data_IF_124555708245
#
_entry.id   IF_124555708245
#
_cell.length_a   1.000
_cell.length_b   1.000
_cell.length_c   1.000
_cell.angle_alpha   90.00
_cell.angle_beta   90.00
_cell.angle_gamma   90.00
#
_symmetry.space_group_name_H-M   'P 1'
#
loop_
_entity.id
_entity.type
_entity.pdbx_description
1 polymer ?
#
# COMPACT_ATOMS: atom_id res chain seq x y z
N UNK A 1 -34.27 -4.60 10.23
CA UNK A 1 -33.34 -5.14 9.14
C UNK A 1 -32.37 -5.29 8.62
N UNK A 2 -32.00 -6.91 8.71
CA UNK A 2 -30.76 -7.44 8.65
C UNK A 2 -30.63 -7.25 7.46
N UNK A 3 -29.48 -6.37 6.60
CA UNK A 3 -29.17 -6.17 5.21
C UNK A 3 -28.53 -7.29 4.70
N UNK A 4 -28.28 -8.49 4.48
CA UNK A 4 -28.00 -9.36 3.55
C UNK A 4 -26.76 -8.46 2.84
N UNK A 5 -25.99 -8.59 3.38
CA UNK A 5 -24.51 -7.75 2.74
C UNK A 5 -24.02 -8.99 1.98
N UNK A 6 -24.23 -9.21 -0.06
CA UNK A 6 -24.32 -9.70 -0.80
C UNK A 6 -22.28 -9.66 -1.01
N UNK A 7 -21.84 -10.66 -0.44
CA UNK A 7 -20.36 -10.97 -0.57
C UNK A 7 -20.14 -10.90 -2.18
N UNK A 8 -19.35 -10.15 -3.15
CA UNK A 8 -19.16 -9.81 -4.46
C UNK A 8 -18.02 -10.66 -4.92
N UNK A 9 -17.02 -10.80 -4.32
CA UNK A 9 -15.67 -11.39 -4.49
C UNK A 9 -15.45 -12.75 -3.64
N UNK A 10 -16.20 -13.76 -3.55
CA UNK A 10 -16.43 -15.03 -2.56
C UNK A 10 -14.67 -15.59 -3.26
N UNK A 11 -13.96 -15.71 -2.38
CA UNK A 11 -12.88 -16.58 -2.28
C UNK A 11 -12.56 -17.84 -1.13
N UNK A 12 -11.56 -18.78 -1.30
CA UNK A 12 -11.14 -19.81 -0.26
C UNK A 12 -12.64 -20.80 0.32
N UNK A 13 -13.71 -20.74 -0.40
CA UNK A 13 -14.99 -21.31 0.34
C UNK A 13 -15.13 -23.37 -1.03
N UNK A 14 -14.20 -23.21 -1.47
CA UNK A 14 -14.42 -24.03 -2.59
C UNK A 14 -12.72 -24.67 -2.73
N UNK A 15 -12.45 -25.66 -2.94
CA UNK A 15 -11.05 -26.26 -3.94
C UNK A 15 -10.78 -25.93 -5.41
N UNK A 16 -11.94 -25.00 -5.97
CA UNK A 16 -11.93 -25.03 -7.40
C UNK A 16 -11.10 -23.57 -7.27
N UNK A 17 -10.72 -23.03 -8.49
CA UNK A 17 -9.96 -21.81 -8.88
C UNK A 17 -11.31 -21.22 -9.68
N UNK A 18 -11.24 -19.74 -9.75
CA UNK A 18 -12.40 -18.80 -11.15
C UNK A 18 -11.46 -17.65 -11.06
N UNK A 19 -11.61 -16.97 -12.59
CA UNK A 19 -11.80 -15.57 -12.89
C UNK A 19 -12.39 -15.35 -12.43
N UNK A 20 -12.72 -14.02 -12.26
CA UNK A 20 -14.33 -13.33 -11.35
C UNK A 20 -14.01 -11.85 -11.77
N UNK A 21 -15.31 -11.20 -12.69
CA UNK A 21 -15.26 -9.95 -13.34
C UNK A 21 -14.82 -9.17 -12.38
N UNK A 22 -14.18 -7.96 -12.40
CA UNK A 22 -14.25 -7.00 -11.08
C UNK A 22 -15.61 -6.34 -11.33
N UNK A 23 -16.09 -6.18 -10.49
CA UNK A 23 -17.90 -5.32 -10.02
C UNK A 23 -17.45 -3.47 -9.84
N UNK A 24 -16.53 -3.36 -9.57
CA UNK A 24 -16.26 -1.92 -8.91
C UNK A 24 -15.27 -0.97 -9.94
N UNK A 25 -15.62 0.19 -10.11
CA UNK A 25 -14.72 0.92 -10.73
C UNK A 25 -13.27 1.08 -10.31
N UNK A 26 -12.54 1.17 -11.10
CA UNK A 26 -11.20 1.35 -11.04
C UNK A 26 -10.79 2.92 -10.66
N UNK A 27 -10.98 3.47 -11.53
CA UNK A 27 -11.00 5.16 -11.23
C UNK A 27 -12.36 5.54 -10.94
N UNK A 28 -12.81 5.95 -9.11
CA UNK A 28 -13.97 6.39 -8.72
C UNK A 28 -14.35 7.78 -9.35
N UNK A 29 -15.69 8.23 -9.48
CA UNK A 29 -15.65 9.51 -9.87
C UNK A 29 -15.32 10.64 -10.93
N UNK A 30 -14.80 9.54 -11.89
CA UNK A 30 -13.88 9.97 -12.92
C UNK A 30 -12.99 11.03 -12.65
N UNK A 31 -12.26 10.41 -11.27
CA UNK A 31 -10.81 11.11 -10.76
C UNK A 31 -10.91 12.75 -10.95
N UNK A 32 -12.41 13.05 -10.28
CA UNK A 32 -12.16 14.60 -10.02
C UNK A 32 -13.11 15.13 -8.66
N UNK A 33 -12.25 14.24 -8.05
CA UNK A 33 -12.22 14.53 -6.69
C UNK A 33 -11.34 15.17 -5.88
N UNK A 34 -9.83 15.19 -6.49
CA UNK A 34 -8.86 16.32 -6.43
C UNK A 34 -8.26 16.80 -7.56
N UNK A 35 -7.31 17.30 -7.86
CA UNK A 35 -6.45 17.72 -8.81
C UNK A 35 -4.82 17.11 -8.54
N UNK A 36 -4.84 16.23 -9.05
CA UNK A 36 -2.94 15.55 -8.53
C UNK A 36 -2.20 14.61 -10.04
N UNK A 37 -3.81 13.83 -10.71
CA UNK A 37 -2.94 13.31 -11.83
C UNK A 37 -3.57 13.77 -13.11
N UNK A 38 -2.84 13.98 -13.98
CA UNK A 38 -3.66 14.42 -15.46
C UNK A 38 -4.42 13.31 -15.95
N UNK A 39 -4.92 13.74 -16.62
CA UNK A 39 -6.22 13.04 -17.53
C UNK A 39 -5.44 11.36 -18.22
N UNK A 40 -4.28 11.97 -18.78
CA UNK A 40 -3.87 10.80 -19.16
C UNK A 40 -3.12 9.76 -18.18
N UNK A 41 -2.64 10.08 -17.49
CA UNK A 41 -2.27 9.51 -15.99
C UNK A 41 -3.41 8.47 -15.44
N UNK A 42 -3.97 9.16 -15.07
CA UNK A 42 -5.85 8.43 -14.81
C UNK A 42 -6.07 7.63 -15.59
N UNK A 43 -6.13 7.65 -16.85
CA UNK A 43 -6.48 6.65 -17.76
C UNK A 43 -5.68 5.21 -18.11
N UNK A 44 -4.02 6.03 -17.81
CA UNK A 44 -2.85 4.62 -17.78
C UNK A 44 -3.63 3.95 -16.38
N UNK A 45 -3.55 4.43 -15.41
CA UNK A 45 -3.66 4.06 -13.99
C UNK A 45 -5.58 3.21 -14.35
N UNK A 46 -6.34 3.36 -14.85
CA UNK A 46 -7.56 2.87 -15.08
C UNK A 46 -7.36 1.75 -16.17
N UNK A 47 -6.62 1.48 -17.19
CA UNK A 47 -6.43 0.73 -18.20
C UNK A 47 -5.50 -0.28 -17.89
N UNK A 48 -4.51 0.00 -16.50
CA UNK A 48 -3.07 -0.87 -16.33
C UNK A 48 -3.07 -1.35 -14.99
N UNK A 49 -3.65 -0.70 -14.34
CA UNK A 49 -4.46 -0.78 -12.78
C UNK A 49 -3.02 -0.50 -12.06
N UNK A 50 -1.87 0.46 -12.50
CA UNK A 50 -0.64 0.75 -11.82
C UNK A 50 -0.42 2.25 -12.76
N UNK A 51 0.16 2.98 -12.00
CA UNK A 51 1.41 4.25 -12.32
C UNK A 51 2.01 4.52 -11.65
N UNK A 52 3.39 4.96 -11.88
CA UNK A 52 4.67 5.40 -12.15
C UNK A 52 4.75 6.84 -11.92
N UNK A 53 5.24 7.70 -11.06
CA UNK A 53 5.54 8.92 -10.96
C UNK A 53 6.70 8.82 -10.35
N UNK A 54 7.77 9.92 -11.40
CA UNK A 54 8.98 9.97 -11.55
C UNK A 54 8.84 11.45 -10.54
N UNK A 55 10.36 11.76 -10.08
CA UNK A 55 10.30 13.00 -9.40
C UNK A 55 9.56 14.06 -7.95
N UNK A 56 8.70 12.94 -8.24
CA UNK A 56 7.71 13.46 -6.87
C UNK A 56 8.20 13.80 -5.60
N UNK A 57 9.87 13.28 -5.41
CA UNK A 57 10.14 14.04 -3.81
C UNK A 57 11.71 14.14 -4.32
N UNK A 58 12.56 15.30 -4.15
CA UNK A 58 14.10 15.50 -4.37
C UNK A 58 14.68 14.64 -3.88
N UNK A 59 16.34 14.30 -4.13
CA UNK A 59 17.28 13.83 -3.45
C UNK A 59 17.50 14.05 -1.87
N UNK A 60 17.08 14.80 -1.49
CA UNK A 60 17.76 15.69 0.33
C UNK A 60 16.29 14.89 0.58
N UNK A 61 14.67 14.64 0.42
CA UNK A 61 13.71 13.98 0.89
C UNK A 61 13.75 12.52 0.47
N UNK A 62 14.25 12.25 -0.61
CA UNK A 62 14.46 10.72 -0.24
C UNK A 62 15.22 10.29 0.66
N UNK A 63 16.46 10.61 0.57
CA UNK A 63 17.72 10.48 1.54
C UNK A 63 17.08 10.75 2.90
N UNK A 64 16.59 11.59 3.50
CA UNK A 64 15.83 12.18 4.53
C UNK A 64 14.87 10.65 4.88
N UNK A 65 14.50 10.24 4.11
CA UNK A 65 13.67 9.11 4.17
C UNK A 65 13.97 7.70 4.19
N UNK A 66 15.06 7.52 3.74
CA UNK A 66 15.61 6.42 3.64
C UNK A 66 16.98 6.36 4.82
N UNK A 67 17.09 7.57 5.70
CA UNK A 67 17.59 7.79 6.54
C UNK A 67 16.62 7.25 8.14
N UNK A 68 15.51 7.81 7.58
CA UNK A 68 14.68 7.41 9.20
C UNK A 68 14.26 5.74 8.83
N UNK A 69 14.18 5.20 7.83
CA UNK A 69 13.69 4.25 7.77
C UNK A 69 15.05 2.94 8.36
N UNK A 70 16.13 3.34 8.00
CA UNK A 70 17.09 2.70 8.81
C UNK A 70 17.75 2.67 10.13
N UNK A 71 17.41 4.14 10.79
CA UNK A 71 17.10 4.38 11.75
C UNK A 71 15.94 3.78 12.89
N UNK A 72 14.76 3.31 11.81
CA UNK A 72 13.93 2.64 12.55
C UNK A 72 14.15 1.43 12.57
N UNK A 73 14.77 0.51 11.62
CA UNK A 73 15.05 -0.80 11.42
C UNK A 73 16.21 -0.68 12.57
N UNK A 74 17.00 -0.05 13.00
CA UNK A 74 18.12 -0.38 14.32
C UNK A 74 17.86 0.16 15.38
N UNK A 75 16.55 0.68 16.15
CA UNK A 75 15.66 1.20 17.22
C UNK A 75 15.24 0.22 17.99
N UNK A 76 16.62 -0.44 19.27
CA UNK A 76 16.29 -1.34 19.95
C UNK A 76 14.43 -1.32 20.01
N UNK A 77 13.58 -0.09 20.69
CA UNK A 77 12.14 -0.22 21.21
C UNK A 77 11.53 -0.02 20.21
N UNK A 78 11.79 -0.52 18.71
CA UNK A 78 11.11 -1.02 17.60
C UNK A 78 11.14 -2.43 17.23
N UNK A 79 12.38 -2.48 17.08
CA UNK A 79 13.07 -4.34 16.65
C UNK A 79 12.47 -4.75 17.79
N UNK A 80 11.62 -4.19 18.98
CA UNK A 80 11.41 -5.46 19.69
C UNK A 80 9.61 -5.56 19.97
N UNK A 81 9.19 -5.05 18.92
CA UNK A 81 8.00 -5.07 18.60
C UNK A 81 7.33 -5.64 17.78
N UNK A 82 6.26 -6.70 17.84
CA UNK A 82 5.79 -7.10 17.03
C UNK A 82 5.52 -6.52 15.49
N UNK A 83 4.95 -5.52 15.36
CA UNK A 83 5.31 -5.05 14.29
C UNK A 83 6.44 -5.15 13.16
N UNK A 84 7.45 -5.25 14.09
CA UNK A 84 9.00 -5.84 13.41
C UNK A 84 9.18 -7.22 12.99
N UNK A 85 9.17 -7.38 11.88
CA UNK A 85 9.19 -9.14 11.39
C UNK A 85 10.78 -9.34 10.73
N UNK A 86 11.35 -10.08 11.36
CA UNK A 86 12.31 -10.47 11.27
C UNK A 86 12.34 -11.26 9.93
N UNK A 87 13.75 -11.89 9.28
CA UNK A 87 13.56 -13.04 8.11
C UNK A 87 13.71 -14.06 9.14
N UNK A 88 13.16 -15.14 8.76
CA UNK A 88 13.02 -16.55 9.56
C UNK A 88 14.29 -17.05 9.24
N UNK A 89 14.78 -16.84 10.28
CA UNK A 89 16.38 -17.88 11.12
C UNK A 89 17.33 -17.16 11.03
N UNK A 90 16.94 -15.53 10.68
CA UNK A 90 17.99 -13.81 11.27
C UNK A 90 16.98 -12.89 12.07
N UNK A 91 18.10 -12.40 12.96
CA UNK A 91 17.36 -11.26 13.78
C UNK A 91 17.44 -9.98 12.75
N UNK A 92 17.61 -10.18 11.86
CA UNK A 92 17.71 -9.10 10.10
C UNK A 92 16.20 -9.07 9.94
N UNK A 93 15.83 -7.35 10.52
CA UNK A 93 14.39 -6.98 10.22
C UNK A 93 14.17 -6.77 8.40
N UNK A 94 13.32 -7.26 8.22
CA UNK A 94 12.50 -7.47 6.83
C UNK A 94 11.43 -6.50 6.49
N UNK A 95 10.29 -6.49 7.60
CA UNK A 95 9.39 -5.39 7.15
C UNK A 95 9.25 -5.13 8.85
N UNK A 96 8.48 -3.68 8.50
CA UNK A 96 8.01 -3.39 9.96
C UNK A 96 7.03 -2.45 9.27
N UNK A 97 5.80 -3.05 10.27
CA UNK A 97 4.69 -2.29 10.22
C UNK A 97 4.45 -1.35 10.94
N UNK A 98 2.72 -0.26 10.43
CA UNK A 98 2.71 0.61 11.50
C UNK A 98 3.28 1.68 11.07
N UNK A 99 4.36 1.87 10.13
CA UNK A 99 5.45 2.91 10.32
C UNK A 99 4.86 4.40 10.30
N UNK A 100 3.44 4.85 9.66
CA UNK A 100 2.95 6.07 10.08
C UNK A 100 2.46 6.23 10.83
N UNK A 101 2.71 5.33 12.13
CA UNK A 101 2.44 5.66 13.37
C UNK A 101 3.96 5.42 14.26
N UNK A 102 4.86 5.03 13.68
CA UNK A 102 6.00 4.79 14.43
C UNK A 102 6.93 5.84 14.09
N UNK A 103 7.16 6.09 13.16
CA UNK A 103 7.74 8.01 13.06
C UNK A 103 6.96 9.19 12.03
N UNK A 104 7.35 10.12 12.95
CA UNK A 104 6.59 11.10 12.74
C UNK A 104 6.78 11.38 11.07
N UNK A 105 8.07 11.59 10.50
CA UNK A 105 8.34 11.87 9.29
C UNK A 105 7.27 10.45 8.39
N UNK A 106 7.38 9.58 8.30
CA UNK A 106 6.69 8.95 7.74
C UNK A 106 5.31 9.10 7.70
N UNK A 107 4.76 9.51 9.41
CA UNK A 107 3.57 9.93 9.24
C UNK A 107 3.09 11.14 8.68
N UNK A 108 4.25 11.96 8.08
CA UNK A 108 3.83 13.12 7.52
C UNK A 108 3.79 12.73 6.10
N UNK A 109 5.13 11.87 5.30
CA UNK A 109 4.70 11.12 3.90
C UNK A 109 3.32 10.99 3.64
N UNK A 110 2.81 10.24 4.93
CA UNK A 110 1.24 9.61 4.49
C UNK A 110 0.22 10.50 4.41
N UNK A 111 0.83 11.52 5.01
CA UNK A 111 -0.29 12.77 4.78
C UNK A 111 0.13 13.79 3.55
N UNK A 112 1.42 13.42 2.69
CA UNK A 112 1.72 14.42 2.02
C UNK A 112 0.50 14.76 1.05
N UNK A 113 0.55 15.86 0.20
CA UNK A 113 -0.61 15.97 -0.47
C UNK A 113 -0.37 16.13 -2.25
N UNK A 114 1.36 15.48 -2.14
CA UNK A 114 1.77 14.90 -3.77
C UNK A 114 0.74 13.45 -3.81
N UNK A 115 0.91 12.66 -2.30
CA UNK A 115 0.25 10.93 -2.53
C UNK A 115 -0.87 11.41 -1.89
N UNK A 116 -1.58 11.35 -0.84
CA UNK A 116 -2.92 11.69 -0.73
C UNK A 116 -3.59 12.14 -1.89
N UNK A 117 -3.22 13.42 -2.59
CA UNK A 117 -4.38 13.65 -3.50
C UNK A 117 -4.48 13.08 -4.63
N UNK A 118 -3.42 12.29 -4.72
CA UNK A 118 -3.40 11.33 -5.84
C UNK A 118 -4.65 9.87 -5.48
N UNK A 119 -4.90 9.06 -4.44
CA UNK A 119 -5.55 8.09 -3.55
C UNK A 119 -6.64 8.70 -3.83
N UNK A 120 -6.81 10.42 -3.19
CA UNK A 120 -8.12 11.02 -3.38
C UNK A 120 -8.47 10.83 -4.68
N UNK A 121 -8.48 11.02 -5.49
CA UNK A 121 -8.66 11.37 -6.74
C UNK A 121 -8.91 9.64 -7.50
N UNK A 122 -8.25 8.95 -7.20
CA UNK A 122 -8.75 7.73 -7.94
C UNK A 122 -9.71 6.93 -7.32
N UNK A 123 -9.93 6.97 -5.94
CA UNK A 123 -10.61 6.63 -4.96
C UNK A 123 -12.32 7.01 -4.57
N UNK A 124 -11.99 8.83 -5.00
CA UNK A 124 -13.13 9.93 -5.37
C UNK A 124 -13.82 9.56 -4.23
N UNK A 125 -12.83 9.71 -3.14
CA UNK A 125 -13.28 9.76 -1.80
C UNK A 125 -12.19 10.68 -0.73
N UNK A 126 -12.73 11.51 0.70
CA UNK A 126 -11.75 11.44 1.61
C UNK A 126 -11.14 10.02 1.69
N UNK A 127 -9.45 9.39 2.27
CA UNK A 127 -8.80 7.83 2.16
C UNK A 127 -8.78 8.00 3.98
N UNK A 128 -7.84 7.07 4.60
CA UNK A 128 -7.45 6.90 5.76
C UNK A 128 -6.29 5.66 5.14
N UNK A 129 -5.52 5.45 5.90
CA UNK A 129 -4.49 4.39 6.18
C UNK A 129 -5.18 3.22 6.11
N UNK A 130 -5.07 2.25 5.68
CA UNK A 130 -5.28 0.60 6.10
C UNK A 130 -4.20 0.05 6.66
N UNK A 131 -2.91 0.51 6.14
CA UNK A 131 -2.08 -0.65 6.31
C UNK A 131 -0.25 0.15 5.73
N UNK A 132 0.37 0.20 6.73
CA UNK A 132 1.64 0.43 6.07
C UNK A 132 2.92 -0.32 6.51
N UNK A 133 3.39 -0.20 5.63
CA UNK A 133 5.06 -1.03 5.71
C UNK A 133 5.79 -0.58 5.12
N UNK A 134 7.37 -0.34 6.11
CA UNK A 134 8.61 -0.61 5.17
C UNK A 134 9.28 -1.90 5.06
N UNK A 135 9.62 -1.65 3.94
CA UNK A 135 10.22 -3.67 3.34
C UNK A 135 11.76 -3.23 3.04
N UNK A 136 13.01 -3.83 3.77
CA UNK A 136 13.92 -3.77 3.84
C UNK A 136 13.77 -5.37 3.05
N UNK A 137 14.69 -5.03 1.93
CA UNK A 137 15.41 -6.20 1.48
C UNK A 137 16.66 -6.21 1.37
N UNK A 138 17.48 -6.77 2.15
CA UNK A 138 19.14 -6.69 2.25
C UNK A 138 19.40 -7.19 1.68
N UNK A 139 20.64 -6.85 0.37
CA UNK A 139 21.05 -8.01 -0.78
C UNK A 139 21.52 -9.70 -0.21
N UNK A 140 21.38 -10.32 -1.39
CA UNK A 140 21.65 -11.27 -1.18
C UNK A 140 20.63 -12.34 -0.18
N UNK A 141 19.79 -11.45 0.72
CA UNK A 141 19.22 -12.48 1.63
C UNK A 141 17.86 -12.36 1.51
N UNK A 142 17.12 -11.53 0.94
CA UNK A 142 15.81 -11.38 0.78
C UNK A 142 15.39 -11.85 -0.11
N UNK A 143 14.06 -12.77 0.80
CA UNK A 143 13.50 -14.34 0.18
C UNK A 143 12.09 -13.24 -1.07
N UNK A 144 11.96 -14.11 -1.92
CA UNK A 144 10.89 -13.30 -2.55
C UNK A 144 9.63 -13.40 -2.12
N UNK A 145 8.70 -12.87 -2.72
CA UNK A 145 7.23 -12.45 -2.49
C UNK A 145 6.84 -13.05 -3.54
N UNK A 146 5.83 -13.95 -3.32
CA UNK A 146 4.88 -15.37 -4.72
C UNK A 146 3.96 -13.95 -5.15
N UNK A 147 3.60 -13.67 -5.97
CA UNK A 147 2.01 -13.22 -6.39
C UNK A 147 0.87 -13.65 -5.58
N UNK A 148 0.29 -12.47 -5.80
CA UNK A 148 -0.80 -12.27 -4.86
C UNK A 148 -1.72 -11.21 -5.54
N UNK A 149 -3.32 -10.87 -5.28
CA UNK A 149 -3.96 -9.48 -4.74
C UNK A 149 -3.66 -9.69 -3.35
N UNK A 150 -3.23 -8.19 -3.01
CA UNK A 150 -3.37 -7.68 -2.02
C UNK A 150 -5.01 -7.65 -1.66
N UNK A 151 -5.69 -7.38 -2.28
CA UNK A 151 -7.38 -7.22 -2.16
C UNK A 151 -7.92 -8.51 -1.96
N UNK A 152 -7.54 -9.73 -2.43
CA UNK A 152 -7.87 -11.09 -1.82
C UNK A 152 -7.92 -11.34 -0.74
N UNK A 153 -6.86 -11.38 -0.05
CA UNK A 153 -6.23 -10.98 1.34
C UNK A 153 -7.07 -9.95 2.00
N UNK A 154 -7.42 -8.84 1.63
CA UNK A 154 -7.48 -7.59 2.69
C UNK A 154 -9.57 -8.17 2.81
N UNK A 155 -9.92 -8.65 1.83
CA UNK A 155 -11.49 -9.16 1.33
C UNK A 155 -11.91 -10.38 2.88
N UNK A 156 -10.70 -11.43 2.28
CA UNK A 156 -11.20 -12.34 2.96
C UNK A 156 -10.94 -12.57 4.77
N UNK A 157 -9.60 -11.63 5.15
CA UNK A 157 -9.13 -11.93 6.20
C UNK A 157 -9.44 -10.80 7.08
N UNK A 158 -9.74 -9.40 6.45
CA UNK A 158 -9.87 -8.65 7.75
C UNK A 158 -11.06 -7.77 6.93
N UNK A 159 -12.21 -8.45 5.66
CA UNK A 159 -13.12 -7.93 5.61
C UNK A 159 -13.73 -6.57 4.93
N UNK A 160 -12.68 -6.34 3.84
CA UNK A 160 -12.77 -5.42 2.88
C UNK A 160 -13.52 -5.38 2.02
N UNK A 161 -15.00 -4.62 1.90
CA UNK A 161 -16.53 -5.24 1.18
C UNK A 161 -15.66 -4.96 -0.76
N UNK A 162 -15.25 -4.30 -0.93
CA UNK A 162 -15.09 -3.27 -2.30
C UNK A 162 -13.50 -3.06 -2.64
N UNK A 163 -13.55 -3.26 -4.14
CA UNK A 163 -11.71 -3.01 -4.54
C UNK A 163 -12.07 -1.47 -4.86
N UNK A 164 -11.99 -0.53 -3.81
CA UNK A 164 -11.41 0.88 -3.53
C UNK A 164 -10.81 0.79 -2.08
N UNK A 165 -9.74 0.32 -2.49
CA UNK A 165 -8.00 0.76 -1.86
C UNK A 165 -7.08 0.77 -3.11
N UNK A 166 -6.13 1.52 -2.71
CA UNK A 166 -4.91 1.50 -3.70
C UNK A 166 -3.55 1.01 -2.56
N UNK A 167 -2.37 0.25 -3.18
CA UNK A 167 -0.92 0.64 -2.54
C UNK A 167 -0.81 1.73 -3.02
N UNK A 168 0.15 2.36 -2.19
CA UNK A 168 1.54 3.42 -2.76
C UNK A 168 2.75 2.86 -2.28
N UNK A 169 3.79 2.42 -3.38
CA UNK A 169 5.00 2.47 -3.34
C UNK A 169 5.68 3.58 -3.36
N UNK A 170 6.96 4.02 -2.16
CA UNK A 170 7.58 4.91 -2.48
C UNK A 170 9.03 4.53 -2.29
N UNK A 171 9.81 4.59 -3.62
CA UNK A 171 11.13 3.89 -3.74
C UNK A 171 11.89 4.62 -2.92
N UNK A 172 12.70 4.18 -2.16
CA UNK A 172 13.94 4.39 -1.20
C UNK A 172 14.96 4.49 -2.02
N UNK A 173 15.63 3.49 -2.55
CA UNK A 173 16.97 2.85 -3.35
C UNK A 173 16.45 2.45 -5.32
N UNK A 174 17.20 2.66 -5.46
CA UNK A 174 17.37 2.18 -7.27
C UNK A 174 16.80 0.35 -7.20
#
# INVERSE_FOLDING_TARGET
>A
MRTSIKDRYVSRTDRSCAIIARQDPVVYDNGTYADALTAEQTAIYERDGFLLLEDVFNEYEVKALLDEVQRMSDDPGIVSREEAITEPGSDAIRSIFRVHELSNMVGRLARDPRLLNVARQILGSEVYMHQSRTNMKPGFKGKEFYWHSDFETWHVEDGMPRMRALSCSVLLTD
#
